data_IF_830501036337
#
_entry.id   IF_830501036337
#
_cell.length_a   1.000
_cell.length_b   1.000
_cell.length_c   1.000
_cell.angle_alpha   90.00
_cell.angle_beta   90.00
_cell.angle_gamma   90.00
#
_symmetry.space_group_name_H-M   'P 1'
#
loop_
_entity.id
_entity.type
_entity.pdbx_description
1 polymer ?
#
# COMPACT_ATOMS: atom_id res chain seq x y z
N UNK A 1 -11.57 13.10 -20.29
CA UNK A 1 -10.41 13.52 -21.00
C UNK A 1 -8.93 13.68 -20.65
N UNK A 2 -8.95 13.36 -19.71
CA UNK A 2 -6.78 13.86 -19.16
C UNK A 2 -6.37 12.06 -19.60
N UNK A 3 -6.92 11.15 -20.28
CA UNK A 3 -6.22 9.92 -20.11
C UNK A 3 -5.16 10.20 -21.13
N UNK A 4 -5.90 11.24 -22.46
CA UNK A 4 -4.94 11.50 -23.75
C UNK A 4 -4.03 13.00 -23.70
N UNK A 5 -4.24 12.93 -22.27
CA UNK A 5 -3.26 14.55 -22.37
C UNK A 5 -1.73 13.85 -22.53
N UNK A 6 -0.83 14.53 -23.19
CA UNK A 6 1.02 14.56 -23.08
C UNK A 6 1.07 15.74 -23.10
N UNK A 7 2.21 15.66 -22.41
CA UNK A 7 2.73 16.72 -22.04
C UNK A 7 4.65 16.57 -22.02
N UNK A 8 5.05 17.63 -21.76
CA UNK A 8 6.28 17.25 -22.11
C UNK A 8 7.01 17.54 -20.82
N UNK A 9 7.91 16.24 -20.33
CA UNK A 9 8.41 15.84 -18.96
C UNK A 9 7.56 14.87 -17.86
N UNK A 10 6.65 15.00 -18.93
CA UNK A 10 5.26 13.97 -18.09
C UNK A 10 5.33 12.56 -18.42
N UNK A 11 5.88 11.28 -17.84
CA UNK A 11 5.36 10.54 -18.18
C UNK A 11 4.44 9.17 -17.76
N UNK A 12 3.36 10.02 -16.97
CA UNK A 12 2.31 9.29 -16.30
C UNK A 12 1.59 9.76 -15.60
N UNK A 13 0.21 9.98 -16.03
CA UNK A 13 -0.93 10.83 -15.42
C UNK A 13 -1.40 10.00 -14.40
N UNK A 14 -1.53 9.94 -13.09
CA UNK A 14 -2.91 8.87 -12.28
C UNK A 14 -3.63 10.00 -11.72
N UNK A 15 -4.92 9.34 -10.90
CA UNK A 15 -5.68 10.17 -10.77
C UNK A 15 -6.38 8.97 -9.62
N UNK A 16 -6.22 9.44 -8.28
CA UNK A 16 -6.79 8.94 -7.22
C UNK A 16 -8.19 8.96 -7.20
N UNK A 17 -8.80 7.79 -7.47
CA UNK A 17 -10.13 7.14 -7.54
C UNK A 17 -10.61 6.84 -6.58
N UNK A 18 -10.25 6.34 -5.39
CA UNK A 18 -10.71 5.64 -4.15
C UNK A 18 -9.36 6.08 -3.11
N UNK A 19 -10.27 6.01 -1.71
CA UNK A 19 -9.16 6.28 -0.94
C UNK A 19 -9.94 5.16 0.31
N UNK A 20 -9.15 4.54 0.90
CA UNK A 20 -9.94 3.33 1.72
C UNK A 20 -8.93 3.39 3.22
N UNK A 21 -9.63 3.24 4.65
CA UNK A 21 -9.40 3.25 5.60
C UNK A 21 -9.35 1.53 6.04
N UNK A 22 -8.69 0.90 6.10
CA UNK A 22 -8.52 -0.69 6.31
C UNK A 22 -8.04 -0.71 7.42
N UNK A 23 -9.23 -1.36 8.47
CA UNK A 23 -8.97 -1.23 10.02
C UNK A 23 -8.14 -2.86 10.12
N UNK A 24 -6.97 -3.05 10.60
CA UNK A 24 -6.61 -4.36 11.38
C UNK A 24 -5.90 -4.00 12.96
N UNK A 25 -7.31 -4.10 13.82
CA UNK A 25 -7.32 -3.93 14.99
C UNK A 25 -6.38 -5.31 15.55
N UNK A 26 -5.22 -4.80 16.68
CA UNK A 26 -4.74 -5.91 16.93
C UNK A 26 -3.04 -6.77 16.28
N UNK A 27 -3.27 -6.10 14.80
CA UNK A 27 -2.06 -5.64 14.02
C UNK A 27 -1.32 -5.30 13.99
N UNK A 28 -1.69 -3.87 13.44
CA UNK A 28 -1.28 -2.61 13.57
C UNK A 28 -1.14 -1.72 14.73
N UNK A 29 -0.09 -0.87 15.08
CA UNK A 29 0.31 -0.61 16.62
C UNK A 29 -1.29 0.48 16.48
N UNK A 30 -1.94 1.06 15.34
CA UNK A 30 -2.96 1.97 15.40
C UNK A 30 -4.08 1.93 14.86
N UNK A 31 -4.27 0.42 15.28
CA UNK A 31 -5.58 -0.40 14.09
C UNK A 31 -5.96 -0.43 13.00
N UNK A 32 -5.11 0.46 12.07
CA UNK A 32 -5.72 0.76 10.85
C UNK A 32 -4.91 1.66 9.71
N UNK A 33 -4.61 1.55 8.46
CA UNK A 33 -3.75 1.72 7.84
C UNK A 33 -5.01 2.62 6.11
N UNK A 34 -4.46 3.44 5.93
CA UNK A 34 -5.31 4.06 4.65
C UNK A 34 -4.35 3.10 2.76
N UNK A 35 -5.42 2.88 2.37
CA UNK A 35 -5.20 2.15 1.04
C UNK A 35 -5.30 3.74 -0.24
N UNK A 36 -4.90 3.94 -1.00
CA UNK A 36 -4.99 4.99 -1.94
C UNK A 36 -5.50 3.92 -3.21
N UNK A 37 -5.99 4.02 -4.03
CA UNK A 37 -6.32 4.22 -5.58
C UNK A 37 -6.31 4.16 -6.74
N UNK A 38 -5.27 4.47 -7.35
CA UNK A 38 -4.91 5.41 -8.41
C UNK A 38 -5.40 4.46 -9.79
N UNK A 39 -6.27 5.10 -11.19
CA UNK A 39 -6.25 4.86 -12.47
C UNK A 39 -5.50 5.48 -13.29
N UNK A 40 -4.66 4.99 -13.79
CA UNK A 40 -3.84 5.73 -14.94
C UNK A 40 -4.33 5.82 -16.11
N UNK A 41 -4.13 6.54 -17.36
CA UNK A 41 -4.23 6.86 -18.80
C UNK A 41 -5.02 6.05 -19.26
N UNK A 42 -4.05 4.29 -19.07
CA UNK A 42 -4.52 3.07 -19.63
C UNK A 42 -5.96 2.50 -18.87
N UNK A 43 -6.55 3.03 -17.66
CA UNK A 43 -7.66 2.67 -17.59
C UNK A 43 -7.03 1.18 -16.35
N UNK A 44 -5.62 1.44 -16.18
CA UNK A 44 -5.26 0.27 -15.10
C UNK A 44 -5.37 0.78 -13.89
N UNK A 45 -5.45 -0.34 -12.92
CA UNK A 45 -5.43 0.69 -11.40
C UNK A 45 -4.43 0.35 -10.64
N UNK A 46 -3.61 0.79 -9.73
CA UNK A 46 -2.55 0.37 -8.83
C UNK A 46 -2.79 1.10 -7.32
N UNK A 47 -3.01 0.36 -6.30
CA UNK A 47 -3.23 0.29 -5.16
C UNK A 47 -1.61 0.39 -3.96
N UNK A 48 -1.91 1.55 -2.96
CA UNK A 48 -0.77 1.59 -2.15
C UNK A 48 -1.02 1.78 -0.75
N UNK A 49 -0.62 1.15 0.01
CA UNK A 49 -0.91 1.48 1.45
C UNK A 49 0.27 3.01 2.11
N UNK A 50 -0.41 3.20 3.25
CA UNK A 50 0.11 4.85 3.47
C UNK A 50 0.98 4.43 4.61
N UNK A 51 1.60 3.05 4.73
CA UNK A 51 2.42 2.69 5.69
C UNK A 51 3.39 1.47 5.02
N UNK A 52 4.43 1.31 5.16
CA UNK A 52 5.41 0.57 4.87
C UNK A 52 5.69 -0.69 6.00
N UNK A 53 5.98 -1.91 5.72
CA UNK A 53 6.49 -2.79 6.58
C UNK A 53 7.76 -2.65 6.44
N UNK A 54 8.43 -2.83 7.95
CA UNK A 54 10.16 -3.08 7.56
C UNK A 54 10.91 -4.01 7.41
N UNK A 55 11.29 -4.82 7.04
CA UNK A 55 11.91 -5.88 6.51
C UNK A 55 12.81 -6.34 7.32
N UNK A 56 12.64 -7.17 8.50
CA UNK A 56 13.73 -7.66 9.56
C UNK A 56 14.40 -8.98 8.14
N UNK A 57 13.95 -9.59 7.52
CA UNK A 57 14.83 -10.15 6.23
C UNK A 57 15.93 -9.28 5.50
N UNK A 58 15.78 -7.70 5.56
CA UNK A 58 16.67 -6.82 5.19
C UNK A 58 16.81 -5.33 5.66
N UNK A 59 17.46 -5.83 6.78
CA UNK A 59 17.87 -4.86 7.73
C UNK A 59 17.19 -3.47 7.83
N UNK A 60 16.04 -3.88 8.31
CA UNK A 60 14.77 -2.93 8.52
C UNK A 60 14.31 -2.22 7.25
N UNK A 61 14.33 -2.55 6.14
CA UNK A 61 14.25 -2.24 4.14
C UNK A 61 12.72 -1.64 5.10
N UNK A 62 12.55 -0.30 4.46
CA UNK A 62 11.07 0.03 3.93
C UNK A 62 10.33 -0.51 3.04
N UNK A 63 9.28 -1.65 3.22
CA UNK A 63 8.49 -1.86 1.93
C UNK A 63 6.96 -1.83 1.85
N UNK A 64 6.83 -0.97 1.07
CA UNK A 64 5.04 -0.47 0.71
C UNK A 64 4.37 -1.72 0.03
N UNK A 65 3.16 -2.25 0.48
CA UNK A 65 2.66 -3.36 -0.28
C UNK A 65 1.88 -2.44 -1.44
N UNK A 66 1.94 -2.79 -2.68
CA UNK A 66 1.56 -2.47 -4.14
C UNK A 66 0.54 -3.46 -5.01
N UNK A 67 -0.62 -3.13 -5.09
CA UNK A 67 -1.49 -3.98 -5.64
C UNK A 67 -1.63 -3.61 -7.56
N UNK A 68 -2.18 -3.71 -8.02
CA UNK A 68 -2.53 -3.95 -9.52
C UNK A 68 -4.03 -4.67 -9.83
N UNK A 69 -4.64 -4.03 -11.38
CA UNK A 69 -6.12 -4.49 -11.19
C UNK A 69 -6.43 -3.85 -11.90
N UNK A 70 -7.64 -4.73 -12.85
CA UNK A 70 -8.07 -3.96 -14.04
C UNK A 70 -9.52 -3.26 -13.48
N UNK A 71 -10.01 -3.61 -12.49
CA UNK A 71 -10.69 -2.09 -11.48
C UNK A 71 -10.17 -2.36 -10.39
N UNK A 72 -11.10 -1.34 -9.39
CA UNK A 72 -10.61 -0.17 -7.90
C UNK A 72 -10.42 -1.78 -7.19
N UNK A 73 -11.51 -2.38 -7.44
CA UNK A 73 -11.51 -3.75 -6.21
C UNK A 73 -10.75 -4.96 -6.21
N UNK A 74 -10.09 -5.31 -7.85
CA UNK A 74 -8.82 -5.69 -7.90
C UNK A 74 -7.63 -5.48 -7.19
N UNK A 75 -7.23 -3.85 -7.81
CA UNK A 75 -6.05 -3.44 -7.20
C UNK A 75 -6.31 -3.24 -5.43
N UNK A 76 -7.24 -2.70 -4.81
CA UNK A 76 -7.60 -3.16 -3.13
C UNK A 76 -7.65 -4.23 -2.66
N UNK A 77 -7.95 -5.28 -3.43
CA UNK A 77 -8.26 -6.52 -2.67
C UNK A 77 -6.52 -7.45 -2.80
N UNK A 78 -6.06 -7.07 -3.96
CA UNK A 78 -4.80 -7.30 -4.20
C UNK A 78 -3.48 -6.41 -3.20
N UNK A 79 -3.60 -5.17 -2.98
CA UNK A 79 -3.17 -4.33 -2.13
C UNK A 79 -2.80 -4.95 -0.67
N UNK A 80 -3.78 -4.98 -0.11
CA UNK A 80 -4.05 -5.72 0.51
C UNK A 80 -3.60 -7.15 1.14
N UNK A 81 -4.16 -8.19 0.03
CA UNK A 81 -3.79 -9.67 0.13
C UNK A 81 -1.73 -9.69 0.18
N UNK A 82 -1.34 -8.47 -0.60
CA UNK A 82 0.25 -8.57 -0.66
C UNK A 82 0.50 -7.98 0.75
N UNK A 83 0.35 -6.67 0.99
CA UNK A 83 0.15 -6.39 2.96
C UNK A 83 0.26 -7.58 3.85
N UNK A 84 -0.63 -8.44 3.87
CA UNK A 84 -0.59 -9.65 4.71
C UNK A 84 0.37 -11.11 4.64
N UNK A 85 0.25 -10.82 3.18
CA UNK A 85 1.89 -11.63 2.72
C UNK A 85 2.96 -11.26 3.39
N UNK A 86 3.44 -9.91 3.04
CA UNK A 86 4.57 -8.92 4.04
C UNK A 86 4.63 -9.14 5.15
N UNK A 87 3.01 -8.92 6.13
CA UNK A 87 2.88 -9.27 7.77
C UNK A 87 3.56 -10.99 8.00
N UNK A 88 2.68 -11.52 6.78
CA UNK A 88 3.47 -13.64 7.64
C UNK A 88 4.60 -13.27 7.44
N UNK A 89 5.06 -13.05 6.41
CA UNK A 89 6.74 -12.99 6.08
C UNK A 89 7.72 -12.69 7.40
N UNK A 90 7.22 -11.24 7.71
CA UNK A 90 8.09 -10.68 8.05
C UNK A 90 7.99 -10.24 9.73
N UNK A 91 6.58 -10.66 10.01
CA UNK A 91 6.08 -10.57 11.36
C UNK A 91 4.50 -11.79 11.79
N UNK A 92 5.17 -12.68 11.51
CA UNK A 92 4.13 -14.17 11.77
C UNK A 92 3.32 -14.01 13.31
N UNK A 93 2.45 -14.31 13.31
CA UNK A 93 1.38 -13.82 14.59
C UNK A 93 1.88 -14.95 16.04
N UNK A 94 2.69 -16.00 15.30
CA UNK A 94 3.04 -16.97 16.59
C UNK A 94 4.24 -15.80 17.57
N UNK A 95 5.22 -15.43 16.35
CA UNK A 95 6.08 -14.03 17.10
C UNK A 95 5.47 -13.29 17.94
N UNK A 96 4.43 -12.77 17.43
CA UNK A 96 4.20 -11.28 16.99
C UNK A 96 2.37 -11.79 18.02
N UNK A 97 2.02 -12.14 18.63
CA UNK A 97 0.88 -11.94 19.36
C UNK A 97 -0.44 -11.20 19.90
N UNK A 98 0.99 -9.83 20.11
CA UNK A 98 0.16 -8.92 20.42
C UNK A 98 -0.11 -7.45 19.22
N UNK A 99 0.56 -7.71 17.49
CA UNK A 99 0.49 -7.51 16.87
C UNK A 99 2.16 -6.61 16.52
N UNK A 100 1.92 -5.68 15.69
CA UNK A 100 3.03 -4.65 15.49
C UNK A 100 3.58 -3.42 16.52
N UNK A 101 4.24 -3.54 16.88
CA UNK A 101 4.92 -1.91 17.89
C UNK A 101 5.01 -0.75 16.44
N UNK A 102 4.91 0.20 16.69
CA UNK A 102 5.39 1.77 15.96
C UNK A 102 6.76 1.48 15.20
N UNK A 103 7.38 0.84 15.76
CA UNK A 103 9.23 0.94 15.61
C UNK A 103 8.92 -0.11 14.33
N UNK A 104 8.43 -0.81 14.30
CA UNK A 104 8.02 -1.87 12.31
C UNK A 104 7.27 -1.43 11.82
N UNK A 105 6.86 -0.14 11.53
CA UNK A 105 6.15 0.31 10.08
C UNK A 105 7.14 2.17 10.08
N UNK A 106 6.94 2.38 8.83
CA UNK A 106 7.63 3.20 8.61
C UNK A 106 5.65 4.55 7.81
N UNK A 107 5.78 5.20 8.30
CA UNK A 107 5.00 5.68 7.54
C UNK A 107 5.11 6.40 5.98
N UNK A 108 4.51 6.31 4.55
CA UNK A 108 4.72 6.96 3.65
C UNK A 108 4.87 8.40 3.85
N UNK A 109 5.59 8.93 3.09
CA UNK A 109 5.56 10.51 3.00
C UNK A 109 4.51 10.70 2.06
N UNK A 110 4.49 12.10 2.02
CA UNK A 110 3.79 12.48 0.18
C UNK A 110 4.50 12.49 -0.56
N UNK A 111 6.12 12.51 -0.46
CA UNK A 111 6.49 12.51 -1.83
C UNK A 111 6.73 10.99 -2.33
N UNK A 112 6.02 9.86 -1.78
CA UNK A 112 5.90 8.58 -2.18
C UNK A 112 4.98 7.77 -2.80
N UNK A 113 4.17 8.92 -2.97
CA UNK A 113 2.76 9.08 -3.58
C UNK A 113 2.81 10.01 -5.21
#
# INVERSE_FOLDING_TARGET
>A
MWKNLSLKNVSKIERCVGEYNIWMVGILPYGKMKVKIYEDNSGAFSGYTDINIKLRSDDNYPESAVGFGKTQQEALSETIKNFNELLEREYPEEQFPEGLSGDYIEYTEPSDF
#
